data_IF_336372788350
#
_entry.id   IF_336372788350
#
_cell.length_a   1.000
_cell.length_b   1.000
_cell.length_c   1.000
_cell.angle_alpha   90.00
_cell.angle_beta   90.00
_cell.angle_gamma   90.00
#
_symmetry.space_group_name_H-M   'P 1'
#
loop_
_entity.id
_entity.type
_entity.pdbx_description
1 polymer ?
#
# COMPACT_ATOMS: atom_id res chain seq x y z
N UNK A 1 -34.14 -24.05 -7.55
CA UNK A 1 -33.03 -22.98 -7.09
C UNK A 1 -33.27 -21.82 -8.78
N UNK A 2 -33.98 -20.97 -7.67
CA UNK A 2 -34.69 -19.93 -8.83
C UNK A 2 -33.73 -19.30 -9.80
N UNK A 3 -34.05 -18.66 -10.49
CA UNK A 3 -33.41 -18.07 -11.64
C UNK A 3 -33.37 -16.25 -11.46
N UNK A 4 -34.09 -16.11 -10.47
CA UNK A 4 -33.55 -14.39 -10.02
C UNK A 4 -32.31 -14.63 -8.85
N UNK A 5 -32.20 -15.75 -8.41
CA UNK A 5 -30.62 -16.03 -7.26
C UNK A 5 -29.41 -16.17 -8.55
N UNK A 6 -29.28 -15.93 -9.87
CA UNK A 6 -28.00 -15.73 -10.51
C UNK A 6 -28.47 -14.42 -10.98
N UNK A 7 -29.28 -13.92 -11.49
CA UNK A 7 -28.88 -12.42 -11.22
C UNK A 7 -29.01 -11.21 -10.97
N UNK A 8 -28.84 -11.78 -9.27
CA UNK A 8 -28.13 -11.26 -8.25
C UNK A 8 -27.08 -11.12 -8.31
N UNK A 9 -26.16 -11.97 -8.54
CA UNK A 9 -25.05 -12.55 -8.38
C UNK A 9 -23.89 -12.02 -9.51
N UNK A 10 -24.69 -11.17 -11.06
CA UNK A 10 -23.60 -10.49 -11.52
C UNK A 10 -23.82 -9.02 -11.23
N UNK A 11 -24.31 -8.91 -10.44
CA UNK A 11 -24.15 -7.50 -10.30
C UNK A 11 -22.94 -7.10 -8.92
N UNK A 12 -21.94 -6.34 -9.74
CA UNK A 12 -21.02 -5.97 -8.58
C UNK A 12 -21.55 -6.08 -7.12
N UNK A 13 -20.11 -5.82 -5.85
CA UNK A 13 -20.25 -5.34 -4.53
C UNK A 13 -21.47 -4.03 -4.71
N UNK A 14 -21.84 -3.65 -3.65
CA UNK A 14 -22.76 -2.49 -3.11
C UNK A 14 -21.78 -1.81 -2.36
N UNK A 15 -21.84 -0.54 -3.43
CA UNK A 15 -20.96 0.60 -2.50
C UNK A 15 -20.78 0.26 -1.02
N UNK A 16 -21.88 -0.07 -0.18
CA UNK A 16 -21.94 -0.35 1.52
C UNK A 16 -20.81 -1.05 1.86
N UNK A 17 -20.89 -2.28 1.14
CA UNK A 17 -19.96 -3.24 1.77
C UNK A 17 -18.36 -2.60 1.05
N UNK A 18 -17.86 -2.22 0.34
CA UNK A 18 -16.93 -1.56 0.01
C UNK A 18 -16.38 -0.34 1.21
N UNK A 19 -17.48 0.27 1.86
CA UNK A 19 -17.11 0.84 2.86
C UNK A 19 -17.25 0.36 4.16
N UNK A 20 -17.84 -0.74 4.17
CA UNK A 20 -17.75 -1.65 5.71
C UNK A 20 -16.45 -2.39 5.27
N UNK A 21 -15.78 -3.01 4.74
CA UNK A 21 -14.83 -3.63 4.71
C UNK A 21 -13.57 -3.09 4.42
N UNK A 22 -13.82 -1.53 3.94
CA UNK A 22 -13.03 -0.25 3.98
C UNK A 22 -12.85 0.05 5.88
N UNK A 23 -13.95 0.06 6.22
CA UNK A 23 -13.88 0.88 7.76
C UNK A 23 -12.68 -0.71 8.47
N UNK A 24 -13.30 -1.57 8.15
CA UNK A 24 -12.67 -2.87 8.97
C UNK A 24 -11.39 -3.05 8.91
N UNK A 25 -10.85 -2.64 7.93
CA UNK A 25 -9.35 -2.46 6.91
C UNK A 25 -8.42 -1.64 7.57
N UNK A 26 -9.69 -0.55 6.92
CA UNK A 26 -8.19 0.84 7.15
C UNK A 26 -8.80 1.84 8.47
N UNK A 27 -9.93 1.71 9.04
CA UNK A 27 -10.45 2.06 10.01
C UNK A 27 -9.56 2.81 10.98
N UNK A 28 -8.97 2.04 11.50
CA UNK A 28 -8.15 2.51 12.86
C UNK A 28 -6.70 2.28 11.77
N UNK A 29 -6.41 2.17 10.81
CA UNK A 29 -5.19 2.88 10.24
C UNK A 29 -5.46 4.66 10.10
N UNK A 30 -6.35 5.10 9.40
CA UNK A 30 -6.89 6.19 9.23
C UNK A 30 -7.03 7.05 10.47
N UNK A 31 -7.61 6.48 11.21
CA UNK A 31 -7.79 7.00 12.87
C UNK A 31 -6.65 7.27 13.30
N UNK A 32 -5.87 6.32 13.17
CA UNK A 32 -3.94 6.40 13.93
C UNK A 32 -3.57 7.86 13.39
N UNK A 33 -3.01 7.52 12.20
CA UNK A 33 -2.22 8.46 10.94
C UNK A 33 -3.23 9.62 10.89
N UNK A 34 -4.46 10.10 10.75
CA UNK A 34 -5.01 11.54 11.24
C UNK A 34 -5.06 12.31 12.07
N UNK A 35 -4.85 11.57 13.32
CA UNK A 35 -5.37 11.88 14.96
C UNK A 35 -3.58 12.24 14.89
N UNK A 36 -2.61 11.48 14.40
CA UNK A 36 -1.67 12.05 14.82
C UNK A 36 -0.73 13.03 14.07
N UNK A 37 -1.26 13.34 12.73
CA UNK A 37 -1.27 14.47 11.75
C UNK A 37 -1.67 15.36 12.79
N UNK A 38 -2.83 15.79 13.42
CA UNK A 38 -3.86 16.79 13.79
C UNK A 38 -3.04 17.06 15.40
N UNK A 39 -2.23 16.36 15.95
CA UNK A 39 -1.52 16.51 17.05
C UNK A 39 -0.16 17.14 17.04
N UNK A 40 0.03 17.05 15.74
CA UNK A 40 1.20 17.86 15.44
C UNK A 40 2.57 16.68 15.66
N UNK A 41 2.11 15.66 16.16
CA UNK A 41 3.23 14.18 16.42
C UNK A 41 3.36 13.86 15.18
N UNK A 42 4.55 14.61 14.84
CA UNK A 42 5.55 13.47 13.92
C UNK A 42 6.32 12.48 14.24
N UNK A 43 5.61 11.35 14.30
CA UNK A 43 6.56 10.35 14.52
C UNK A 43 7.75 9.65 13.78
N UNK A 44 8.82 10.08 14.82
CA UNK A 44 9.74 9.70 14.01
C UNK A 44 9.49 8.17 13.96
N UNK A 45 9.76 7.13 12.64
CA UNK A 45 9.57 6.42 12.37
C UNK A 45 11.64 5.38 12.62
N UNK A 46 11.27 5.00 14.20
CA UNK A 46 12.47 4.28 14.80
C UNK A 46 12.33 2.77 14.09
N UNK A 47 13.28 1.85 13.80
CA UNK A 47 13.24 0.53 13.45
C UNK A 47 12.74 -0.12 13.67
N UNK A 48 11.62 -0.71 13.15
CA UNK A 48 10.52 -1.45 13.87
C UNK A 48 11.41 -2.50 14.55
N UNK A 49 10.85 -3.06 16.00
CA UNK A 49 11.46 -3.79 16.83
C UNK A 49 10.97 -5.38 15.90
N UNK A 50 11.49 -6.82 16.11
CA UNK A 50 10.89 -8.06 15.73
C UNK A 50 9.28 -8.38 16.55
N UNK A 51 8.81 -7.74 17.65
CA UNK A 51 7.44 -7.84 18.54
C UNK A 51 6.71 -6.59 17.83
N UNK A 52 7.42 -5.57 17.23
CA UNK A 52 5.95 -4.69 16.79
C UNK A 52 5.55 -5.36 15.09
N UNK A 53 6.78 -5.77 14.23
CA UNK A 53 6.44 -6.35 12.84
C UNK A 53 5.48 -7.76 13.43
N UNK A 54 5.60 -8.79 14.69
CA UNK A 54 4.84 -10.06 15.16
C UNK A 54 3.27 -9.12 15.26
N UNK A 55 3.27 -7.90 15.95
CA UNK A 55 1.45 -7.29 16.32
C UNK A 55 1.01 -6.86 15.32
N UNK A 56 1.89 -6.28 14.24
CA UNK A 56 1.35 -5.72 13.11
C UNK A 56 0.89 -6.84 12.02
N UNK A 57 1.66 -7.85 11.96
CA UNK A 57 1.11 -9.33 11.22
C UNK A 57 0.03 -9.48 11.60
N UNK A 58 -0.28 -9.76 13.14
CA UNK A 58 -1.02 -10.45 13.75
C UNK A 58 -2.53 -9.45 13.42
N UNK A 59 -2.17 -7.87 13.72
CA UNK A 59 -3.22 -7.01 13.44
C UNK A 59 -3.89 -7.54 11.78
N UNK A 60 -3.26 -6.67 10.80
CA UNK A 60 -3.62 -7.40 9.71
C UNK A 60 -4.31 -8.59 9.34
N UNK A 61 -3.67 -9.41 9.67
CA UNK A 61 -4.04 -11.00 9.53
C UNK A 61 -5.36 -10.83 10.07
N UNK A 62 -5.68 -11.18 11.08
CA UNK A 62 -6.79 -10.50 11.78
C UNK A 62 -8.04 -9.54 11.45
N UNK A 63 -7.51 -8.82 11.09
CA UNK A 63 -8.27 -7.11 10.24
C UNK A 63 -9.00 -8.38 8.65
N UNK A 64 -7.93 -8.80 7.96
CA UNK A 64 -8.09 -9.39 6.76
C UNK A 64 -8.86 -10.47 6.70
N UNK A 65 -8.86 -11.11 7.81
CA UNK A 65 -9.86 -12.82 8.03
C UNK A 65 -11.18 -11.84 8.17
N UNK A 66 -11.31 -10.64 8.90
CA UNK A 66 -13.01 -10.57 9.50
C UNK A 66 -13.24 -9.83 8.29
N UNK A 67 -12.63 -8.74 7.88
CA UNK A 67 -13.24 -8.83 6.27
C UNK A 67 -13.27 -9.53 5.13
N UNK A 68 -12.61 -10.12 5.05
CA UNK A 68 -13.24 -11.67 4.23
C UNK A 68 -14.11 -12.71 4.44
N UNK A 69 -14.32 -13.17 6.23
CA UNK A 69 -15.91 -13.35 6.30
C UNK A 69 -16.63 -12.74 6.54
N UNK A 70 -16.88 -11.74 6.43
CA UNK A 70 -17.68 -10.60 6.46
C UNK A 70 -17.99 -10.28 4.78
N UNK A 71 -17.92 -10.67 3.71
CA UNK A 71 -17.62 -10.51 2.25
C UNK A 71 -18.43 -11.54 2.19
N UNK A 72 -17.69 -12.81 2.56
CA UNK A 72 -18.33 -13.93 2.15
C UNK A 72 -20.02 -14.26 2.87
N UNK A 73 -19.42 -14.26 4.34
CA UNK A 73 -20.65 -14.61 4.65
C UNK A 73 -21.77 -13.65 4.75
N UNK A 74 -21.82 -12.08 4.75
CA UNK A 74 -22.64 -11.25 4.92
C UNK A 74 -23.04 -10.66 3.38
N UNK A 75 -22.02 -10.30 2.29
CA UNK A 75 -22.04 -9.72 1.36
C UNK A 75 -22.12 -10.47 0.50
N UNK A 76 -22.07 -12.13 0.40
CA UNK A 76 -22.34 -12.96 -0.35
C UNK A 76 -21.77 -12.93 -1.76
N UNK A 77 -19.90 -12.67 -1.39
CA UNK A 77 -18.59 -12.06 -2.50
C UNK A 77 -17.77 -13.15 -1.99
N UNK A 78 -17.35 -13.59 -3.08
CA UNK A 78 -15.97 -14.56 -2.51
C UNK A 78 -14.70 -13.82 -3.57
N UNK A 79 -13.59 -13.82 -2.63
CA UNK A 79 -12.26 -13.40 -2.89
C UNK A 79 -11.80 -14.04 -4.14
N UNK A 80 -12.09 -15.55 -4.74
CA UNK A 80 -12.38 -16.04 -5.96
C UNK A 80 -12.27 -14.87 -7.33
N UNK A 81 -13.29 -14.10 -7.34
CA UNK A 81 -13.78 -13.50 -8.06
C UNK A 81 -12.63 -12.82 -8.86
N UNK A 82 -11.61 -12.26 -8.17
CA UNK A 82 -10.76 -10.83 -8.10
C UNK A 82 -9.82 -12.17 -9.38
N UNK A 83 -9.04 -11.39 -10.00
CA UNK A 83 -8.38 -11.58 -11.05
C UNK A 83 -6.79 -11.72 -10.43
N UNK A 84 -7.10 -12.98 -9.39
CA UNK A 84 -5.37 -12.70 -9.01
C UNK A 84 -3.65 -12.71 -10.03
N UNK A 85 -4.15 -13.73 -10.85
CA UNK A 85 -2.77 -13.64 -12.15
C UNK A 85 -1.63 -14.37 -11.52
N UNK A 86 -1.92 -15.32 -9.86
CA UNK A 86 -0.42 -15.98 -9.43
C UNK A 86 0.08 -16.94 -10.40
N UNK A 87 1.31 -16.41 -10.54
CA UNK A 87 2.27 -17.01 -11.42
C UNK A 87 3.34 -16.52 -11.20
N UNK A 88 4.68 -17.91 -11.61
CA UNK A 88 6.45 -17.54 -11.29
C UNK A 88 6.29 -16.23 -12.12
N UNK A 89 5.93 -16.21 -13.49
CA UNK A 89 5.61 -14.55 -14.70
C UNK A 89 5.44 -13.80 -13.89
N UNK A 90 4.18 -13.75 -13.32
CA UNK A 90 3.80 -12.15 -12.52
C UNK A 90 4.31 -11.93 -11.37
N UNK A 91 4.79 -12.71 -10.63
CA UNK A 91 5.72 -12.85 -9.96
C UNK A 91 6.88 -12.09 -10.11
N UNK A 92 7.84 -12.28 -11.06
CA UNK A 92 8.85 -11.84 -11.96
C UNK A 92 8.38 -10.48 -12.07
N UNK A 93 7.15 -10.28 -13.05
CA UNK A 93 6.50 -8.75 -13.38
C UNK A 93 6.39 -7.38 -11.99
N UNK A 94 6.47 -8.02 -10.69
CA UNK A 94 6.21 -7.47 -9.88
C UNK A 94 7.92 -6.31 -10.11
N UNK A 95 9.05 -6.58 -10.63
CA UNK A 95 9.93 -6.10 -10.14
C UNK A 95 10.18 -5.25 -11.33
N UNK A 96 9.92 -5.38 -12.45
CA UNK A 96 9.94 -3.50 -13.72
C UNK A 96 9.16 -2.88 -12.85
N UNK A 97 7.71 -3.43 -12.16
CA UNK A 97 6.57 -2.67 -12.39
C UNK A 97 6.80 -1.70 -10.67
N UNK A 98 7.65 -2.49 -9.86
CA UNK A 98 8.42 -1.74 -8.40
C UNK A 98 9.19 -0.35 -8.90
N UNK A 99 9.96 -0.87 -10.20
CA UNK A 99 11.15 -0.32 -10.18
C UNK A 99 10.46 1.02 -11.15
N UNK A 100 9.54 1.14 -12.37
CA UNK A 100 8.64 2.16 -12.82
C UNK A 100 8.01 3.10 -11.26
N UNK A 101 6.84 2.51 -10.91
CA UNK A 101 6.56 3.43 -9.98
C UNK A 101 7.37 3.91 -8.67
N UNK A 102 8.35 3.55 -8.23
CA UNK A 102 10.06 3.99 -7.55
C UNK A 102 11.15 4.99 -7.88
N UNK A 103 10.71 5.12 -9.69
CA UNK A 103 11.67 6.11 -10.25
C UNK A 103 10.56 7.61 -10.34
N UNK A 104 9.40 6.64 -10.18
CA UNK A 104 7.93 7.79 -10.75
C UNK A 104 8.04 8.14 -9.46
N UNK A 105 8.31 7.71 -8.24
CA UNK A 105 8.16 8.35 -6.76
C UNK A 105 9.41 9.20 -6.91
N UNK A 106 10.65 9.11 -7.02
CA UNK A 106 12.09 9.95 -7.21
C UNK A 106 11.28 11.42 -7.86
N UNK A 107 10.61 10.99 -8.78
CA UNK A 107 10.92 12.38 -9.84
C UNK A 107 9.44 13.19 -8.71
N UNK A 108 8.57 12.80 -8.48
CA UNK A 108 7.93 13.35 -7.54
C UNK A 108 8.85 14.31 -6.53
N UNK A 109 9.44 13.58 -5.92
CA UNK A 109 10.02 14.37 -4.77
C UNK A 109 10.94 15.46 -4.84
N UNK A 110 11.71 14.98 -6.63
CA UNK A 110 12.71 16.25 -6.78
C UNK A 110 11.84 17.41 -7.72
N UNK A 111 10.43 17.18 -7.85
CA UNK A 111 10.02 18.15 -8.75
C UNK A 111 9.37 18.78 -7.65
N UNK A 112 9.07 18.53 -6.46
CA UNK A 112 8.09 19.06 -5.14
C UNK A 112 9.37 19.77 -4.26
N UNK A 113 10.34 19.30 -4.47
CA UNK A 113 11.52 19.95 -3.32
C UNK A 113 12.07 21.22 -4.50
N UNK A 114 12.34 20.69 -5.97
CA UNK A 114 12.64 22.01 -6.55
C UNK A 114 11.47 23.37 -6.84
N UNK A 115 9.88 22.94 -6.37
CA UNK A 115 8.96 24.04 -6.14
C UNK A 115 9.43 24.63 -4.83
N UNK A 116 9.37 24.02 -3.83
CA UNK A 116 10.28 24.94 -2.34
C UNK A 116 11.32 25.47 -2.42
N UNK A 117 12.01 25.29 -3.81
CA UNK A 117 13.19 26.33 -3.54
C UNK A 117 14.39 25.11 -3.18
N UNK A 118 14.34 24.05 -2.74
CA UNK A 118 15.12 23.35 -1.92
C UNK A 118 16.32 22.91 -2.82
N UNK A 119 17.94 23.00 -2.69
CA UNK A 119 18.33 22.61 -3.76
C UNK A 119 18.40 21.33 -4.31
N UNK A 120 18.45 21.10 -5.59
CA UNK A 120 18.13 19.32 -6.22
C UNK A 120 19.30 18.42 -5.44
N UNK A 121 18.81 18.25 -4.46
CA UNK A 121 19.80 17.16 -3.91
C UNK A 121 19.14 15.89 -4.23
N UNK A 122 19.77 14.87 -5.06
CA UNK A 122 19.52 13.86 -5.05
C UNK A 122 19.23 12.72 -4.14
N UNK A 123 19.56 12.88 -2.95
CA UNK A 123 19.16 12.29 -1.58
C UNK A 123 18.28 13.22 -0.59
N UNK A 124 17.73 14.92 -1.13
CA UNK A 124 16.47 14.87 -0.06
C UNK A 124 15.54 14.82 -0.75
N UNK A 125 15.03 13.89 -1.35
CA UNK A 125 14.04 13.28 -1.75
C UNK A 125 13.74 12.23 -0.81
N UNK A 126 14.57 11.40 -0.09
CA UNK A 126 14.53 10.90 1.50
C UNK A 126 14.47 12.47 2.08
N UNK A 127 13.30 12.62 2.95
CA UNK A 127 13.75 12.85 3.97
C UNK A 127 14.22 14.03 4.78
N UNK A 128 13.29 15.25 5.03
CA UNK A 128 14.18 16.40 6.05
C UNK A 128 15.54 15.55 7.02
N UNK A 129 16.78 16.46 6.76
CA UNK A 129 17.99 15.92 7.80
C UNK A 129 17.98 14.40 8.15
N UNK A 130 19.46 13.70 8.31
CA UNK A 130 19.52 12.45 9.34
C UNK A 130 19.03 12.50 10.44
N UNK A 131 18.51 13.77 11.01
CA UNK A 131 17.73 14.02 12.40
C UNK A 131 16.44 14.36 12.45
N UNK A 132 15.31 14.77 11.44
CA UNK A 132 14.75 15.27 10.94
C UNK A 132 13.37 14.68 10.07
N UNK A 133 13.70 13.50 9.12
CA UNK A 133 12.87 12.65 8.73
C UNK A 133 13.15 11.09 8.79
N UNK A 134 12.54 10.46 9.22
CA UNK A 134 12.73 8.65 9.38
C UNK A 134 12.35 8.68 7.56
N UNK A 135 13.26 8.65 6.71
CA UNK A 135 13.89 7.48 6.33
C UNK A 135 12.93 6.50 6.16
N UNK A 136 12.18 6.42 5.02
CA UNK A 136 11.01 5.16 5.42
C UNK A 136 11.79 3.97 4.63
N UNK A 137 13.04 3.58 5.20
CA UNK A 137 14.01 3.02 4.12
C UNK A 137 15.11 2.08 4.83
N UNK A 138 15.03 2.71 6.38
CA UNK A 138 15.73 1.43 6.67
C UNK A 138 15.19 0.59 7.96
N UNK A 139 14.71 -0.44 7.33
CA UNK A 139 14.74 -1.57 8.48
C UNK A 139 16.17 -1.80 9.01
N UNK A 140 15.93 -1.19 9.91
CA UNK A 140 17.17 -1.44 11.09
C UNK A 140 17.52 -2.77 11.08
N UNK A 141 17.99 -3.39 10.34
CA UNK A 141 18.80 -5.02 10.05
C UNK A 141 18.12 -5.83 11.41
N UNK A 142 17.29 -6.62 10.96
CA UNK A 142 17.17 -7.55 12.52
C UNK A 142 18.39 -8.09 12.86
N UNK A 143 18.77 -8.45 14.17
CA UNK A 143 19.64 -8.77 14.96
C UNK A 143 19.68 -10.14 14.67
N UNK A 144 18.54 -11.04 14.11
CA UNK A 144 18.76 -12.41 14.10
C UNK A 144 18.11 -12.75 12.76
N UNK A 145 18.29 -13.54 12.37
CA UNK A 145 17.96 -14.70 11.32
C UNK A 145 16.12 -14.64 11.16
N UNK A 146 15.61 -14.59 12.21
CA UNK A 146 14.58 -14.72 12.70
C UNK A 146 13.69 -13.86 12.61
N UNK A 147 14.36 -12.73 13.27
CA UNK A 147 13.46 -10.99 12.74
C UNK A 147 13.69 -11.23 11.04
N UNK A 148 14.56 -11.20 10.20
CA UNK A 148 14.62 -10.89 8.68
C UNK A 148 13.23 -11.60 8.85
N UNK A 149 13.44 -13.04 8.24
CA UNK A 149 12.32 -13.34 7.68
C UNK A 149 10.59 -12.77 8.56
N UNK A 150 11.04 -12.32 9.80
CA UNK A 150 9.38 -11.73 10.36
C UNK A 150 8.92 -10.64 9.33
N UNK A 151 10.08 -9.86 9.20
CA UNK A 151 10.23 -8.67 8.49
C UNK A 151 9.75 -8.26 7.11
N UNK A 152 10.28 -9.65 6.55
CA UNK A 152 10.15 -10.12 5.22
C UNK A 152 9.00 -10.48 5.49
N UNK A 153 8.35 -11.23 5.99
CA UNK A 153 6.91 -12.16 5.91
C UNK A 153 6.14 -10.82 6.10
N UNK A 154 6.17 -9.67 7.12
CA UNK A 154 5.29 -8.57 7.26
C UNK A 154 4.92 -7.79 5.95
N UNK A 155 5.81 -7.44 5.54
CA UNK A 155 6.18 -6.07 4.05
C UNK A 155 5.19 -6.99 3.52
N UNK A 156 6.04 -8.47 2.90
CA UNK A 156 4.81 -8.93 2.12
C UNK A 156 3.43 -9.19 2.38
N UNK A 157 2.80 -9.80 3.61
CA UNK A 157 1.17 -9.57 3.64
C UNK A 157 0.97 -8.40 3.69
N UNK A 158 1.70 -7.14 3.66
CA UNK A 158 0.92 -5.59 3.72
C UNK A 158 0.95 -5.39 2.00
N UNK A 159 1.47 -5.33 1.58
CA UNK A 159 1.42 -5.86 -0.37
C UNK A 159 0.28 -6.25 -0.61
N UNK A 160 0.08 -7.66 0.18
CA UNK A 160 -1.06 -8.32 -0.17
C UNK A 160 -2.44 -7.46 0.72
N UNK A 161 -2.14 -7.39 2.01
CA UNK A 161 -3.15 -6.26 2.58
C UNK A 161 -3.81 -5.37 1.54
N UNK A 162 -3.05 -4.18 1.51
CA UNK A 162 -3.12 -2.85 0.62
C UNK A 162 -3.71 -3.22 -0.50
N UNK A 163 -3.14 -3.74 -1.62
CA UNK A 163 -3.69 -4.10 -2.97
C UNK A 163 -4.73 -4.99 -2.95
N UNK A 164 -5.18 -6.29 -1.95
CA UNK A 164 -6.55 -6.61 -2.06
C UNK A 164 -7.53 -5.78 -2.16
N UNK A 165 -7.51 -4.85 -0.65
CA UNK A 165 -8.33 -4.14 -0.73
C UNK A 165 -8.12 -2.70 -1.41
N UNK A 166 -7.36 -2.03 -1.66
CA UNK A 166 -7.20 -0.71 -2.82
C UNK A 166 -7.60 -0.56 -3.95
N UNK A 167 -7.12 -1.53 -4.70
CA UNK A 167 -7.29 -2.18 -6.01
C UNK A 167 -8.09 -3.39 -6.28
N UNK A 168 -7.99 -4.58 -5.45
CA UNK A 168 -9.22 -5.47 -6.14
C UNK A 168 -10.37 -5.57 -5.69
N UNK A 169 -10.94 -5.37 -4.23
CA UNK A 169 -12.14 -5.26 -3.77
C UNK A 169 -12.97 -3.92 -3.96
N UNK A 170 -11.83 -2.89 -4.12
CA UNK A 170 -12.70 -1.80 -4.63
C UNK A 170 -13.52 -1.83 -5.87
N UNK A 171 -13.17 -2.85 -6.65
CA UNK A 171 -13.34 -2.24 -8.60
C UNK A 171 -14.18 -3.59 -8.28
N UNK A 172 -14.22 -4.59 -7.26
CA UNK A 172 -15.65 -5.58 -7.33
C UNK A 172 -16.52 -4.45 -6.97
N UNK A 173 -16.70 -3.91 -7.05
CA UNK A 173 -18.11 -2.69 -6.97
C UNK A 173 -18.67 -2.63 -8.49
N UNK A 174 -20.44 -2.71 -8.37
CA UNK A 174 -20.92 -2.40 -9.44
C UNK A 174 -20.37 -0.94 -10.65
N UNK A 175 -20.14 -1.53 -11.88
CA UNK A 175 -19.41 -0.58 -12.65
C UNK A 175 -20.14 0.85 -13.36
N UNK A 176 -20.90 1.10 -12.83
CA UNK A 176 -21.54 2.85 -12.44
C UNK A 176 -20.51 3.46 -11.30
N UNK A 177 -20.26 2.57 -10.29
CA UNK A 177 -19.51 3.20 -9.26
C UNK A 177 -18.14 2.81 -9.22
N UNK A 178 -17.71 2.48 -10.18
CA UNK A 178 -15.69 1.95 -10.00
C UNK A 178 -14.77 3.22 -10.05
N UNK A 179 -15.48 4.38 -10.73
CA UNK A 179 -14.45 5.84 -10.68
C UNK A 179 -14.86 6.37 -8.90
N UNK A 180 -16.06 6.32 -8.71
CA UNK A 180 -15.52 6.92 -7.34
C UNK A 180 -15.16 6.37 -5.77
N UNK A 181 -15.28 4.43 -6.43
CA UNK A 181 -14.66 3.72 -5.18
C UNK A 181 -13.33 3.90 -5.70
N UNK A 182 -12.72 4.28 -7.02
CA UNK A 182 -11.23 4.21 -7.20
C UNK A 182 -10.51 5.77 -6.45
N UNK A 183 -11.52 6.84 -6.75
CA UNK A 183 -11.04 8.44 -6.02
C UNK A 183 -11.25 7.81 -4.27
N UNK A 184 -12.46 7.46 -4.11
CA UNK A 184 -12.58 6.85 -2.62
C UNK A 184 -11.01 5.92 -2.26
N UNK A 185 -10.41 5.39 -2.53
CA UNK A 185 -9.38 4.12 -2.59
C UNK A 185 -8.23 4.99 -2.19
N UNK A 186 -8.15 6.19 -3.56
CA UNK A 186 -6.60 7.02 -3.24
C UNK A 186 -6.74 7.89 -2.47
N UNK A 187 -8.43 8.31 -1.76
CA UNK A 187 -8.18 9.26 -0.19
C UNK A 187 -7.93 8.59 0.55
N UNK A 188 -7.87 7.13 0.41
CA UNK A 188 -7.99 6.15 1.55
C UNK A 188 -6.76 6.03 1.99
N UNK A 189 -5.54 5.60 0.89
CA UNK A 189 -4.39 5.87 0.78
C UNK A 189 -3.34 6.74 1.16
N UNK A 190 -4.31 8.19 0.64
CA UNK A 190 -3.71 9.39 1.16
C UNK A 190 -4.07 9.50 2.61
N UNK A 191 -4.92 8.78 3.57
CA UNK A 191 -5.34 9.58 4.53
C UNK A 191 -4.81 8.79 5.22
N UNK A 192 -4.35 7.33 5.31
CA UNK A 192 -3.73 6.39 6.55
C UNK A 192 -2.03 6.93 6.30
N UNK A 193 -1.69 7.39 5.29
CA UNK A 193 -0.53 8.12 5.70
C UNK A 193 -0.07 9.34 5.57
N UNK A 194 -1.14 10.30 6.03
CA UNK A 194 -1.34 11.56 6.95
C UNK A 194 -0.15 11.69 7.86
N UNK A 195 -0.11 11.16 8.28
CA UNK A 195 1.19 10.96 9.97
C UNK A 195 2.11 10.92 9.61
N UNK A 196 3.00 11.10 7.95
CA UNK A 196 3.98 11.51 7.40
C UNK A 196 3.98 12.36 6.89
N UNK A 197 3.05 13.46 6.83
CA UNK A 197 3.12 15.22 6.57
C UNK A 197 1.97 15.06 4.88
N UNK A 198 1.59 16.23 4.62
CA UNK A 198 0.67 15.71 3.56
C UNK A 198 1.44 16.08 1.78
N UNK A 199 2.83 16.28 1.97
CA UNK A 199 3.87 15.83 1.02
C UNK A 199 3.62 14.78 0.84
N UNK A 200 4.07 13.58 1.67
CA UNK A 200 4.22 12.09 1.74
C UNK A 200 2.61 12.08 1.52
N UNK A 201 1.54 12.04 1.75
CA UNK A 201 0.25 11.47 1.86
C UNK A 201 0.16 11.84 0.20
N UNK A 202 0.20 13.25 -0.62
CA UNK A 202 0.18 13.67 -1.44
C UNK A 202 0.65 12.32 -2.50
N UNK A 203 1.89 12.12 -2.43
CA UNK A 203 2.66 11.63 -3.31
C UNK A 203 2.28 9.73 -3.24
N UNK A 204 1.82 9.73 -1.41
CA UNK A 204 1.30 8.21 -1.99
C UNK A 204 -0.47 8.03 -2.70
N UNK A 205 -0.82 9.00 -2.06
CA UNK A 205 -2.24 9.01 -3.50
C UNK A 205 -2.04 9.42 -4.94
N UNK A 206 -1.31 10.03 -5.49
CA UNK A 206 -0.54 9.61 -7.04
C UNK A 206 0.31 7.69 -7.42
N UNK A 207 0.94 7.46 -6.41
CA UNK A 207 0.65 6.01 -6.30
C UNK A 207 -0.24 5.12 -6.16
N UNK A 208 -1.27 5.54 -5.77
CA UNK A 208 -2.43 5.00 -5.36
C UNK A 208 -3.50 4.81 -6.93
N UNK A 209 -3.10 6.08 -7.82
CA UNK A 209 -3.63 6.50 -9.06
C UNK A 209 -2.81 5.81 -9.70
N UNK A 210 -1.87 5.51 -9.76
CA UNK A 210 -0.52 4.82 -10.85
C UNK A 210 -0.97 3.21 -10.91
N UNK A 211 -0.98 2.50 -9.13
CA UNK A 211 -1.46 1.41 -9.06
C UNK A 211 -2.82 0.95 -9.97
N UNK A 212 -3.74 1.81 -9.69
CA UNK A 212 -5.05 1.62 -10.78
C UNK A 212 -4.82 1.68 -12.51
N UNK A 213 -3.78 2.58 -12.74
CA UNK A 213 -3.39 2.64 -13.97
C UNK A 213 -3.00 1.13 -14.37
N UNK A 214 -1.78 0.82 -13.66
CA UNK A 214 -1.07 -0.47 -13.96
C UNK A 214 -1.90 -1.65 -14.08
N UNK A 215 -3.11 -1.80 -13.16
CA UNK A 215 -3.66 -2.49 -12.97
C UNK A 215 -4.86 -2.20 -14.26
N UNK A 216 -5.24 -1.40 -14.66
CA UNK A 216 -6.35 -1.50 -15.90
C UNK A 216 -5.15 -1.86 -17.30
N UNK A 217 -4.14 -1.97 -17.26
CA UNK A 217 -3.61 -2.30 -18.29
C UNK A 217 -2.63 -3.84 -18.14
N UNK A 218 -2.59 -4.34 -16.56
CA UNK A 218 -1.81 -5.77 -16.44
C UNK A 218 -3.22 -6.68 -16.49
N UNK A 219 -4.40 -6.12 -15.98
CA UNK A 219 -5.29 -6.95 -16.02
C UNK A 219 -5.46 -8.39 -14.15
N UNK A 220 -4.06 -7.87 -13.71
CA UNK A 220 -3.59 -8.83 -12.25
C UNK A 220 -3.48 -8.33 -11.52
N UNK A 221 -4.01 -8.66 -10.33
CA UNK A 221 -3.50 -8.06 -9.06
C UNK A 221 -2.22 -8.33 -8.55
N UNK A 222 -1.79 -10.19 -9.04
CA UNK A 222 -0.60 -10.25 -8.18
C UNK A 222 0.65 -9.72 -7.79
N UNK A 223 1.00 -9.11 -9.26
CA UNK A 223 2.35 -8.34 -9.73
C UNK A 223 2.51 -6.97 -8.74
N UNK A 224 1.48 -6.33 -8.46
CA UNK A 224 0.95 -5.00 -7.91
C UNK A 224 1.66 -5.61 -6.36
N UNK A 225 1.01 -6.27 -5.96
CA UNK A 225 1.00 -6.64 -4.55
C UNK A 225 2.51 -7.38 -4.46
N UNK A 226 3.19 -7.94 -5.39
CA UNK A 226 4.79 -8.28 -5.09
C UNK A 226 5.57 -6.83 -5.21
N UNK A 227 5.18 -6.04 -6.01
CA UNK A 227 5.56 -4.80 -6.32
C UNK A 227 5.69 -4.10 -5.10
N UNK A 228 4.15 -3.97 -4.34
CA UNK A 228 4.35 -3.00 -2.81
C UNK A 228 5.09 -4.30 -2.17
N UNK A 229 4.91 -5.55 -1.94
CA UNK A 229 5.73 -5.70 -1.04
C UNK A 229 7.46 -5.81 -1.35
N UNK A 230 7.95 -5.44 -2.59
CA UNK A 230 9.42 -5.58 -2.34
C UNK A 230 9.54 -3.96 -1.96
N UNK A 231 8.73 -2.66 -2.59
CA UNK A 231 8.90 -1.33 -2.08
C UNK A 231 8.86 -1.39 -0.20
N UNK A 232 8.08 -2.40 0.19
CA UNK A 232 8.04 -2.53 1.98
C UNK A 232 9.51 -2.91 2.29
N UNK A 233 10.17 -4.43 1.44
CA UNK A 233 10.95 -4.42 1.81
C UNK A 233 12.40 -3.74 1.34
N UNK A 234 12.54 -2.84 0.63
CA UNK A 234 13.73 -2.38 0.24
C UNK A 234 13.75 -0.83 0.18
N UNK A 235 12.90 -0.48 -0.01
CA UNK A 235 12.30 1.16 0.16
C UNK A 235 11.26 1.33 -1.59
N UNK A 236 10.61 2.36 -1.46
CA UNK A 236 10.16 2.88 -2.89
C UNK A 236 10.97 3.45 -3.37
N UNK A 237 12.07 4.43 -2.89
CA UNK A 237 12.76 5.16 -3.37
C UNK A 237 14.18 4.60 -4.42
N UNK A 238 14.36 4.18 -5.79
CA UNK A 238 15.24 3.59 -6.67
C UNK A 238 16.48 3.93 -6.59
N UNK A 239 16.77 5.56 -6.64
CA UNK A 239 17.52 6.79 -6.60
C UNK A 239 18.01 6.39 -5.34
N UNK A 240 17.71 6.31 -3.90
CA UNK A 240 18.03 6.06 -2.56
C UNK A 240 18.50 4.36 -2.41
N UNK A 241 17.92 3.64 -3.32
CA UNK A 241 18.24 1.91 -3.05
C UNK A 241 19.92 1.90 -3.52
N UNK A 242 19.93 2.86 -5.32
CA UNK A 242 21.06 2.77 -5.97
C UNK A 242 22.18 3.14 -4.75
N UNK A 243 21.95 4.57 -4.32
CA UNK A 243 22.94 5.51 -3.62
C UNK A 243 23.34 4.53 -2.21
N UNK A 244 22.21 3.98 -1.87
CA UNK A 244 23.04 2.84 -0.51
C UNK A 244 24.15 1.86 -0.94
N UNK A 245 23.24 1.51 -1.90
CA UNK A 245 24.28 0.03 -2.53
C UNK A 245 25.82 0.44 -3.11
N UNK A 246 25.98 1.70 -3.60
CA UNK A 246 27.04 2.47 -3.96
C UNK A 246 28.20 3.25 -2.76
N UNK A 247 26.95 3.61 -2.22
CA UNK A 247 27.76 4.83 -1.22
C UNK A 247 28.54 3.87 0.41
N UNK A 248 28.03 2.96 0.07
CA UNK A 248 29.10 1.93 0.71
C UNK A 248 30.33 1.34 0.88
N UNK A 249 31.14 2.06 -0.64
CA UNK A 249 32.12 1.96 -0.87
C UNK A 249 33.19 3.20 -0.61
#
# INVERSE_FOLDING_TARGET
MNADNTRAADQGLAGIHILITGAIMFGEFLWFSSSAWLSVETYAVTAYSDTDNFQMLLFQTSRLTLALLYLYYVAGWSIRRLSWGITVYATLLGIPIFLALGLGQDLVAIVLDGLQGAPPNPTEGTAPSPEDVPVATQLVAPATAGGWLLTIGYALLNGVYEELFLVGIVLAVRQDWRVAAMVASVLVRAGFHTYQGLDIAFTMALLGAAMFALYRLIGKLWPLMVAHGIADIVGLSVIGLVYGILGES
#
